data_IF_535678627051
#
_entry.id   IF_535678627051
#
_cell.length_a   1.000
_cell.length_b   1.000
_cell.length_c   1.000
_cell.angle_alpha   90.00
_cell.angle_beta   90.00
_cell.angle_gamma   90.00
#
_symmetry.space_group_name_H-M   'P 1'
#
loop_
_entity.id
_entity.type
_entity.pdbx_description
1 polymer ?
#
# COMPACT_ATOMS: atom_id res chain seq x y z
N UNK A 1 -25.38 49.44 -13.86
CA UNK A 1 -25.22 49.83 -12.85
C UNK A 1 -23.93 50.49 -11.94
N UNK A 2 -24.66 51.65 -11.30
CA UNK A 2 -23.87 52.29 -9.68
C UNK A 2 -22.43 52.39 -10.12
N UNK A 3 -22.43 53.37 -10.45
CA UNK A 3 -20.70 54.36 -10.16
C UNK A 3 -21.70 54.76 -8.31
N UNK A 4 -21.14 53.93 -7.54
CA UNK A 4 -21.05 54.58 -5.73
C UNK A 4 -20.36 54.13 -5.30
N UNK A 5 -19.11 54.76 -5.31
CA UNK A 5 -17.55 54.56 -4.46
C UNK A 5 -17.08 55.77 -5.50
N UNK A 6 -17.14 57.11 -4.92
CA UNK A 6 -15.91 57.92 -4.83
C UNK A 6 -16.51 59.36 -4.15
N UNK A 7 -17.24 59.56 -3.96
CA UNK A 7 -17.61 61.19 -3.90
C UNK A 7 -18.05 61.63 -2.71
N UNK A 8 -16.95 60.68 -1.57
CA UNK A 8 -17.27 61.50 -0.10
C UNK A 8 -15.51 61.32 0.37
N UNK A 9 -14.73 61.63 -0.75
CA UNK A 9 -13.14 62.39 -0.64
C UNK A 9 -13.74 63.44 -0.10
N UNK A 10 -12.93 63.94 1.18
CA UNK A 10 -12.38 65.23 1.33
C UNK A 10 -13.06 66.51 1.38
N UNK A 11 -13.83 66.95 2.60
CA UNK A 11 -14.06 68.43 3.32
C UNK A 11 -13.66 67.72 5.02
N UNK A 12 -12.68 68.60 4.98
CA UNK A 12 -11.98 69.23 5.75
C UNK A 12 -11.85 69.75 7.08
N UNK A 13 -11.29 69.21 8.04
CA UNK A 13 -10.30 69.78 8.82
C UNK A 13 -11.12 70.88 9.39
N UNK A 14 -11.23 71.34 10.66
CA UNK A 14 -11.87 72.40 11.27
C UNK A 14 -11.94 72.74 13.22
N UNK A 15 -11.25 72.62 14.10
CA UNK A 15 -10.81 73.47 15.49
C UNK A 15 -12.36 73.79 16.47
N UNK A 16 -12.59 72.93 17.88
CA UNK A 16 -12.05 73.60 19.13
C UNK A 16 -13.10 74.26 19.38
N UNK A 17 -13.32 73.42 20.53
CA UNK A 17 -14.05 74.40 21.91
C UNK A 17 -15.35 73.36 22.79
N UNK A 18 -15.69 73.41 23.69
CA UNK A 18 -15.09 72.65 25.32
C UNK A 18 -15.38 72.73 26.50
N UNK A 19 -15.14 71.75 27.62
CA UNK A 19 -15.65 71.32 28.36
C UNK A 19 -16.89 70.24 28.92
N UNK A 20 -16.73 69.63 29.65
CA UNK A 20 -15.54 69.04 30.71
C UNK A 20 -15.60 68.06 31.48
N UNK A 21 -14.87 67.01 32.27
CA UNK A 21 -14.99 66.71 33.24
C UNK A 21 -13.34 66.15 33.90
N UNK A 22 -12.37 66.30 34.27
CA UNK A 22 -11.53 66.49 34.81
C UNK A 22 -11.47 65.41 35.39
N UNK A 23 -10.42 64.57 36.37
CA UNK A 23 -8.74 64.50 36.12
C UNK A 23 -8.06 63.57 36.85
N UNK A 24 -7.10 62.92 36.83
CA UNK A 24 -5.80 63.87 36.69
C UNK A 24 -4.86 62.33 36.26
N UNK A 25 -3.36 62.91 35.64
CA UNK A 25 -2.10 62.28 35.07
C UNK A 25 -1.25 62.56 36.41
N UNK A 26 -0.63 61.40 36.65
CA UNK A 26 0.82 61.80 36.47
C UNK A 26 1.77 60.65 35.94
N UNK A 27 2.73 61.09 35.42
CA UNK A 27 3.63 59.75 35.10
C UNK A 27 4.70 60.31 36.25
N UNK A 28 6.23 58.86 36.14
CA UNK A 28 6.54 59.00 37.53
C UNK A 28 7.90 58.07 37.19
N UNK A 29 8.82 58.11 36.10
CA UNK A 29 10.02 57.42 36.06
C UNK A 29 10.94 57.52 37.48
N UNK A 30 10.96 56.53 38.60
CA UNK A 30 11.90 56.87 38.96
C UNK A 30 12.76 55.78 39.54
N UNK A 31 13.83 55.62 39.11
CA UNK A 31 15.29 54.92 38.73
C UNK A 31 15.22 54.54 40.42
N UNK A 32 14.81 53.50 41.46
CA UNK A 32 15.90 53.35 42.23
C UNK A 32 15.60 51.74 43.26
N UNK A 33 16.74 51.35 43.05
CA UNK A 33 17.60 50.41 43.05
C UNK A 33 17.10 49.90 44.81
N UNK A 34 16.43 48.55 45.10
CA UNK A 34 15.99 47.70 46.51
C UNK A 34 15.90 46.42 45.82
N UNK A 35 17.37 46.02 46.41
CA UNK A 35 17.60 44.83 47.50
C UNK A 35 16.72 44.07 48.20
N UNK A 36 15.68 43.42 47.93
CA UNK A 36 14.87 42.71 48.97
C UNK A 36 14.09 41.64 48.27
N UNK A 37 14.37 40.52 48.88
CA UNK A 37 14.45 39.29 48.64
C UNK A 37 13.04 38.83 48.96
N UNK A 38 12.05 38.79 47.93
CA UNK A 38 10.71 38.44 48.75
C UNK A 38 10.65 37.27 47.86
N UNK A 39 10.30 35.76 48.33
CA UNK A 39 9.88 34.11 47.26
C UNK A 39 8.41 34.59 47.32
N UNK A 40 7.63 34.87 46.26
CA UNK A 40 6.20 34.82 46.73
C UNK A 40 5.87 33.41 45.70
N UNK A 41 5.33 32.24 46.29
CA UNK A 41 5.63 31.06 45.41
C UNK A 41 3.58 31.41 44.71
N UNK A 42 3.38 31.83 44.25
CA UNK A 42 1.96 31.86 43.37
C UNK A 42 1.62 30.33 42.75
N UNK A 43 1.15 29.71 43.36
CA UNK A 43 0.15 28.29 43.01
C UNK A 43 -0.53 28.51 41.94
N UNK A 44 -0.58 29.42 40.95
CA UNK A 44 -1.65 28.77 40.16
C UNK A 44 -2.10 27.57 39.38
N UNK A 45 -3.18 27.50 40.46
CA UNK A 45 -3.94 26.53 40.24
C UNK A 45 -4.65 26.54 38.67
N UNK A 46 -4.67 26.37 37.56
CA UNK A 46 -5.25 26.12 36.40
C UNK A 46 -5.89 25.30 36.24
N UNK A 47 -7.20 24.99 36.34
CA UNK A 47 -8.00 24.15 35.88
C UNK A 47 -8.09 23.75 34.42
N UNK A 48 -6.99 23.91 33.80
CA UNK A 48 -7.11 23.31 32.69
C UNK A 48 -7.26 21.92 33.10
N UNK A 49 -8.92 21.22 32.15
CA UNK A 49 -9.27 20.06 32.10
C UNK A 49 -8.50 19.46 30.87
N UNK A 50 -7.24 19.34 31.24
CA UNK A 50 -6.20 18.37 30.76
C UNK A 50 -6.62 17.20 30.42
N UNK A 51 -7.25 15.86 29.31
CA UNK A 51 -7.31 14.79 29.26
C UNK A 51 -5.83 14.12 29.70
N UNK A 52 -6.41 13.18 31.11
CA UNK A 52 -5.24 12.67 31.58
C UNK A 52 -4.70 11.74 30.48
N UNK A 53 -3.13 12.49 29.96
CA UNK A 53 -2.52 11.34 29.22
C UNK A 53 -2.15 9.85 29.90
N UNK A 54 -2.38 8.75 29.20
CA UNK A 54 -2.29 7.60 29.87
C UNK A 54 -0.74 7.42 30.58
N UNK A 55 -0.67 7.30 31.75
CA UNK A 55 0.21 7.17 32.64
C UNK A 55 1.34 5.84 31.86
N UNK A 56 2.08 6.20 31.17
CA UNK A 56 3.30 4.70 30.45
C UNK A 56 3.81 4.59 31.60
N UNK A 57 4.01 3.23 31.77
CA UNK A 57 4.96 2.44 33.24
C UNK A 57 6.35 2.92 32.98
N UNK A 58 6.93 3.26 34.08
CA UNK A 58 8.56 3.00 34.20
C UNK A 58 8.96 2.04 33.73
N UNK A 59 9.74 1.72 32.55
CA UNK A 59 10.16 0.50 31.73
C UNK A 59 8.83 0.18 30.53
N UNK A 60 7.97 0.78 30.07
CA UNK A 60 7.40 -0.05 29.02
C UNK A 60 8.47 0.15 27.87
N UNK A 61 8.30 -1.12 27.18
CA UNK A 61 8.91 -1.03 25.82
C UNK A 61 8.19 -0.14 24.50
N UNK A 62 8.41 0.08 23.27
CA UNK A 62 7.75 0.42 22.37
C UNK A 62 6.57 -0.38 22.00
N UNK A 63 5.73 0.12 21.56
CA UNK A 63 4.38 -1.00 20.96
C UNK A 63 4.78 -1.12 20.13
N UNK A 64 4.25 -2.80 19.86
CA UNK A 64 4.12 -3.12 18.28
C UNK A 64 3.00 -3.90 17.84
N UNK A 65 3.04 -4.21 16.74
CA UNK A 65 2.06 -4.81 15.86
C UNK A 65 2.45 -5.78 15.61
N UNK A 66 1.59 -6.94 15.75
CA UNK A 66 1.53 -8.62 15.07
C UNK A 66 0.44 -8.47 14.74
N UNK A 67 0.75 -9.74 13.46
CA UNK A 67 -0.12 -9.63 12.84
C UNK A 67 -0.56 -11.27 12.79
N UNK A 68 -2.08 -10.98 12.73
CA UNK A 68 -2.89 -12.38 12.88
C UNK A 68 -3.49 -12.94 11.52
N UNK A 69 -3.77 -12.25 10.32
CA UNK A 69 -4.01 -12.06 9.50
C UNK A 69 -3.33 -11.96 7.97
N UNK A 70 -2.77 -12.31 7.20
CA UNK A 70 -2.81 -14.05 7.21
C UNK A 70 -1.90 -14.49 8.30
N UNK A 71 -1.68 -16.04 8.22
CA UNK A 71 -0.93 -16.17 8.66
C UNK A 71 0.40 -16.46 8.27
N UNK A 72 1.90 -16.01 9.24
CA UNK A 72 2.92 -15.65 9.47
C UNK A 72 3.76 -16.68 9.20
N UNK A 73 2.98 -18.17 9.08
CA UNK A 73 3.63 -19.15 8.34
C UNK A 73 4.56 -19.74 7.07
N UNK A 74 3.64 -18.69 6.24
CA UNK A 74 4.21 -18.70 4.90
C UNK A 74 3.76 -17.74 4.02
N UNK A 75 4.40 -17.40 2.78
CA UNK A 75 3.67 -15.98 1.79
C UNK A 75 2.74 -16.63 1.36
N UNK A 76 1.85 -15.55 1.44
CA UNK A 76 -0.07 -15.53 1.16
C UNK A 76 -0.04 -15.03 -0.11
N UNK A 77 -0.29 -15.75 -1.25
CA UNK A 77 -0.77 -15.51 -2.24
C UNK A 77 -2.16 -14.93 -2.67
N UNK A 78 -2.32 -13.84 -3.38
CA UNK A 78 -3.37 -12.92 -3.72
C UNK A 78 -3.89 -12.55 -4.96
N UNK A 79 -4.78 -12.61 -5.54
CA UNK A 79 -5.33 -12.97 -6.84
C UNK A 79 -6.17 -10.82 -6.99
N UNK A 80 -5.46 -10.46 -8.00
CA UNK A 80 -6.22 -9.48 -8.55
C UNK A 80 -6.96 -9.49 -9.54
N UNK A 81 -8.18 -9.70 -9.07
CA UNK A 81 -9.46 -9.78 -9.69
C UNK A 81 -11.03 -9.03 -9.38
N UNK A 82 -11.80 -9.19 -10.17
CA UNK A 82 -13.08 -8.51 -9.60
C UNK A 82 -13.20 -9.75 -8.31
N UNK A 83 -14.19 -8.76 -6.86
CA UNK A 83 -15.05 -9.45 -6.19
C UNK A 83 -13.59 -10.45 -5.60
N UNK A 84 -12.70 -10.00 -5.34
CA UNK A 84 -11.48 -10.42 -4.82
C UNK A 84 -10.58 -9.51 -3.90
N UNK A 85 -11.27 -9.48 -2.35
CA UNK A 85 -10.57 -8.56 -1.56
C UNK A 85 -9.52 -9.26 -0.35
N UNK A 86 -8.87 -8.72 0.26
CA UNK A 86 -7.72 -9.22 0.88
C UNK A 86 -7.92 -8.37 2.28
N UNK A 87 -8.17 -9.26 3.39
CA UNK A 87 -8.20 -9.07 4.57
C UNK A 87 -6.81 -9.17 5.50
N UNK A 88 -6.03 -7.97 5.62
CA UNK A 88 -4.97 -8.40 6.84
C UNK A 88 -5.50 -7.90 8.36
N UNK A 89 -5.51 -8.61 9.37
CA UNK A 89 -5.70 -8.61 10.70
C UNK A 89 -4.75 -8.93 11.36
N UNK A 90 -4.14 -7.76 12.70
CA UNK A 90 -3.37 -7.81 13.67
C UNK A 90 -3.85 -7.74 15.31
N UNK A 91 -3.01 -7.89 16.14
CA UNK A 91 -3.16 -6.67 17.22
C UNK A 91 -2.09 -6.10 18.05
N UNK A 92 -2.20 -5.20 18.91
CA UNK A 92 -1.28 -4.23 19.27
C UNK A 92 -0.76 -4.95 20.19
N UNK A 93 0.67 -4.74 20.92
CA UNK A 93 1.19 -5.28 22.11
C UNK A 93 1.74 -4.03 22.86
N UNK A 94 1.98 -3.45 24.01
CA UNK A 94 3.02 -2.49 24.68
C UNK A 94 2.59 -1.13 24.25
N UNK A 95 0.85 -1.03 23.50
CA UNK A 95 0.65 0.24 23.19
C UNK A 95 0.09 0.59 24.23
N UNK A 96 0.14 2.17 25.07
CA UNK A 96 -0.53 2.86 25.90
C UNK A 96 -0.85 4.10 25.25
N UNK A 97 -0.13 4.63 24.33
CA UNK A 97 -0.86 5.51 23.96
C UNK A 97 -1.22 5.15 22.69
N UNK A 98 -2.80 5.11 22.47
CA UNK A 98 -3.43 4.82 21.05
C UNK A 98 -3.55 6.14 19.59
N UNK A 99 -2.86 5.71 18.54
CA UNK A 99 -2.61 6.86 18.09
C UNK A 99 -4.24 7.29 17.70
N UNK A 100 -4.24 8.45 17.11
CA UNK A 100 -5.48 8.74 16.44
C UNK A 100 -5.94 8.66 14.70
N UNK A 101 -4.68 7.52 14.26
CA UNK A 101 -4.64 6.87 12.69
C UNK A 101 -3.55 6.27 12.80
N UNK A 102 -3.50 5.07 12.18
CA UNK A 102 -2.80 4.32 11.26
C UNK A 102 -3.05 4.60 9.62
N UNK A 103 -1.54 4.54 9.18
CA UNK A 103 -1.52 4.20 7.90
C UNK A 103 -0.86 3.10 7.61
N UNK A 104 -1.60 2.03 6.32
CA UNK A 104 -1.32 0.65 6.32
C UNK A 104 -0.87 1.18 4.57
N UNK A 105 0.23 0.32 4.45
CA UNK A 105 0.83 0.57 2.77
C UNK A 105 1.36 -1.15 2.67
N UNK A 106 1.18 -1.07 1.46
CA UNK A 106 2.06 -2.01 0.52
C UNK A 106 3.18 -1.68 0.08
N UNK A 107 4.04 -2.12 0.37
CA UNK A 107 5.94 -1.57 -0.65
C UNK A 107 5.80 -2.83 -1.23
N UNK A 108 6.20 -2.70 -2.80
CA UNK A 108 6.10 -3.24 -3.95
C UNK A 108 7.73 -3.50 -4.36
N UNK A 109 8.12 -4.81 -4.16
CA UNK A 109 9.64 -5.20 -5.24
C UNK A 109 9.35 -4.63 -6.23
N UNK A 110 8.99 -3.41 -6.78
CA UNK A 110 9.11 -2.55 -7.84
C UNK A 110 8.84 -0.82 -7.60
N UNK A 111 9.47 -1.07 -6.09
CA UNK A 111 9.67 0.14 -5.98
C UNK A 111 8.28 1.47 -5.32
N UNK A 112 7.29 1.41 -5.63
CA UNK A 112 6.18 1.82 -5.50
C UNK A 112 5.10 1.45 -3.96
N UNK A 113 5.19 2.24 -3.07
CA UNK A 113 4.07 2.41 -2.25
C UNK A 113 2.91 2.18 -2.81
N UNK A 114 2.21 1.47 -1.75
CA UNK A 114 0.58 1.38 -2.29
C UNK A 114 -0.61 1.43 -1.07
N UNK A 115 -1.64 2.41 -1.07
CA UNK A 115 -2.02 2.27 0.31
C UNK A 115 -3.06 1.04 0.19
N UNK A 116 -2.87 0.71 1.35
CA UNK A 116 -3.97 -0.54 1.90
C UNK A 116 -5.30 -0.21 2.60
N UNK A 117 -6.61 0.05 1.93
CA UNK A 117 -7.82 0.40 2.83
C UNK A 117 -8.62 0.60 1.51
N UNK A 118 -9.69 0.96 2.48
CA UNK A 118 -10.89 1.51 1.38
C UNK A 118 -10.75 3.11 0.56
N UNK A 119 -9.69 3.81 1.06
CA UNK A 119 -9.21 5.30 0.55
C UNK A 119 -7.95 5.04 0.67
N UNK A 120 -7.41 6.13 1.07
CA UNK A 120 -5.81 6.63 1.06
C UNK A 120 -4.75 5.26 2.58
N UNK A 121 -5.29 4.54 2.47
CA UNK A 121 -4.36 3.64 3.86
C UNK A 121 -4.74 3.89 5.12
N UNK A 122 -4.91 5.67 5.47
CA UNK A 122 -5.27 6.03 6.84
C UNK A 122 -7.05 5.06 7.05
N UNK A 123 -6.76 4.66 8.60
CA UNK A 123 -7.77 3.80 8.99
C UNK A 123 -7.49 4.48 10.66
N UNK A 124 -8.54 3.91 11.41
CA UNK A 124 -8.26 4.84 12.60
C UNK A 124 -7.48 3.93 13.79
N UNK A 125 -6.40 4.90 14.42
CA UNK A 125 -5.37 4.04 15.10
C UNK A 125 -6.03 2.97 15.76
N UNK A 126 -6.94 2.65 16.53
CA UNK A 126 -7.70 1.41 17.14
C UNK A 126 -7.61 0.19 16.39
N UNK A 127 -7.98 0.65 15.24
CA UNK A 127 -8.23 -0.21 13.88
C UNK A 127 -7.45 -1.78 13.86
N UNK A 128 -7.98 -2.88 14.12
CA UNK A 128 -7.53 -4.53 13.93
C UNK A 128 -7.28 -5.10 12.95
N UNK A 129 -7.79 -4.53 11.55
CA UNK A 129 -7.94 -5.15 10.67
C UNK A 129 -8.40 -3.90 9.62
N UNK A 130 -7.85 -4.20 8.00
CA UNK A 130 -8.28 -3.63 7.05
C UNK A 130 -8.49 -5.04 6.06
N UNK A 131 -9.76 -4.04 5.48
CA UNK A 131 -9.99 -4.89 4.55
C UNK A 131 -9.67 -4.15 3.09
N UNK A 132 -8.48 -4.70 1.55
CA UNK A 132 -8.55 -4.49 0.78
C UNK A 132 -8.89 -4.83 -1.02
N UNK A 133 -9.21 -3.56 -1.49
CA UNK A 133 -9.53 -4.62 -2.98
C UNK A 133 -8.68 -3.80 -3.57
N UNK A 134 -7.86 -4.75 -4.14
CA UNK A 134 -6.34 -4.52 -5.07
C UNK A 134 -7.32 -4.19 -6.88
N UNK A 135 -7.85 -5.10 -7.19
CA UNK A 135 -8.31 -5.10 -8.77
C UNK A 135 -9.58 -3.25 -8.36
N UNK A 136 -9.89 -3.14 -7.67
CA UNK A 136 -10.40 -1.76 -7.95
C UNK A 136 -9.89 -0.60 -7.23
N UNK A 137 -8.31 -0.40 -6.71
CA UNK A 137 -7.57 0.03 -6.51
C UNK A 137 -7.08 0.13 -7.79
N UNK A 138 -6.69 -0.74 -8.83
CA UNK A 138 -5.99 -0.56 -10.27
C UNK A 138 -7.13 -0.37 -11.28
N UNK A 139 -8.24 -0.40 -11.13
CA UNK A 139 -9.41 0.62 -12.13
C UNK A 139 -9.30 1.95 -11.69
N UNK A 140 -8.93 2.29 -10.37
CA UNK A 140 -9.38 3.90 -10.09
C UNK A 140 -7.70 4.29 -10.34
N UNK A 141 -6.62 3.65 -10.38
CA UNK A 141 -5.43 4.25 -10.56
C UNK A 141 -4.52 3.95 -11.60
N UNK A 142 -5.04 3.94 -12.99
CA UNK A 142 -4.10 3.13 -13.79
C UNK A 142 -3.04 3.97 -14.42
N UNK A 143 -2.83 4.88 -13.78
CA UNK A 143 -1.20 5.15 -13.99
C UNK A 143 -0.48 4.53 -13.06
N UNK A 144 -0.51 3.76 -12.24
CA UNK A 144 0.25 3.48 -11.11
C UNK A 144 -0.36 1.95 -11.02
N UNK A 145 -0.32 1.07 -12.04
CA UNK A 145 -1.13 -0.38 -11.79
C UNK A 145 -0.10 -0.72 -10.77
N UNK A 146 -0.91 -1.95 -10.16
CA UNK A 146 -0.51 -3.27 -9.28
C UNK A 146 0.60 -4.31 -10.36
N UNK A 147 2.09 -4.12 -9.66
CA UNK A 147 2.81 -5.28 -10.39
C UNK A 147 2.33 -6.45 -9.99
N UNK A 148 2.56 -7.67 -11.02
CA UNK A 148 2.49 -8.92 -10.38
C UNK A 148 4.29 -9.98 -9.50
N UNK A 149 4.31 -9.33 -8.28
CA UNK A 149 5.21 -9.36 -7.81
C UNK A 149 4.91 -9.27 -5.74
N UNK A 150 6.22 -9.52 -4.95
CA UNK A 150 5.86 -9.66 -3.71
C UNK A 150 5.75 -8.11 -3.15
N UNK A 151 5.29 -7.74 -2.03
CA UNK A 151 4.96 -6.79 -1.36
C UNK A 151 5.08 -6.84 0.14
N UNK A 152 5.65 -6.04 0.78
CA UNK A 152 5.74 -6.12 1.72
C UNK A 152 4.87 -4.68 2.98
N UNK A 153 3.94 -5.49 4.01
CA UNK A 153 2.49 -4.78 4.70
C UNK A 153 3.45 -3.58 5.21
N UNK A 154 3.34 -2.43 5.49
CA UNK A 154 3.75 -1.32 6.38
C UNK A 154 2.67 -0.81 6.96
N UNK A 155 2.55 -1.02 8.43
CA UNK A 155 1.72 -0.09 9.31
C UNK A 155 2.69 1.03 10.40
N UNK A 156 2.37 1.93 10.28
CA UNK A 156 2.46 3.08 11.21
C UNK A 156 1.66 3.70 11.95
N UNK A 157 1.64 4.55 12.73
CA UNK A 157 0.84 5.81 13.39
C UNK A 157 1.57 7.34 12.61
N UNK A 158 1.14 8.24 13.43
CA UNK A 158 0.98 9.73 12.96
C UNK A 158 2.67 10.21 12.97
N UNK A 159 3.45 9.40 13.53
CA UNK A 159 5.29 9.57 13.56
C UNK A 159 5.83 9.04 12.30
N UNK A 160 5.14 8.18 11.06
CA UNK A 160 5.37 8.23 9.92
C UNK A 160 6.64 6.84 9.86
N UNK A 161 6.44 6.35 8.94
CA UNK A 161 7.16 4.67 8.65
C UNK A 161 8.64 4.43 9.51
N UNK A 162 9.51 5.85 9.72
CA UNK A 162 10.87 5.65 9.95
C UNK A 162 10.69 6.55 11.33
N UNK A 163 9.36 6.53 11.91
CA UNK A 163 9.56 6.76 13.60
C UNK A 163 10.55 6.06 14.68
N UNK A 164 10.60 7.04 15.51
CA UNK A 164 11.79 6.54 16.36
C UNK A 164 11.02 5.29 17.07
N UNK A 165 11.50 3.95 17.92
CA UNK A 165 10.74 3.60 18.70
C UNK A 165 10.27 4.35 19.76
N UNK A 166 9.53 4.52 20.64
CA UNK A 166 9.40 5.57 21.66
C UNK A 166 8.34 4.41 22.95
N UNK A 167 8.88 4.53 23.90
CA UNK A 167 8.08 4.01 25.58
C UNK A 167 6.78 4.10 24.91
N UNK A 168 5.69 2.97 25.07
CA UNK A 168 3.87 2.97 25.11
C UNK A 168 3.70 3.83 23.57
N UNK A 169 4.26 4.16 22.48
CA UNK A 169 3.65 4.50 21.00
C UNK A 169 3.94 3.60 20.33
N UNK A 170 3.33 3.47 18.91
CA UNK A 170 3.63 2.70 18.38
C UNK A 170 4.20 2.79 17.67
N UNK A 171 5.18 1.55 17.42
CA UNK A 171 6.46 1.50 16.52
C UNK A 171 5.83 0.84 15.14
N UNK A 172 7.01 1.78 14.08
CA UNK A 172 6.62 0.78 12.69
C UNK A 172 6.29 -0.17 12.17
N UNK A 173 6.09 -1.27 11.61
CA UNK A 173 6.19 -2.51 11.68
C UNK A 173 5.77 -2.54 9.95
N UNK A 174 6.95 -3.76 9.48
CA UNK A 174 7.25 -3.55 8.10
C UNK A 174 7.42 -5.38 7.90
N UNK A 175 7.22 -6.00 8.37
CA UNK A 175 7.55 -7.48 9.19
C UNK A 175 6.29 -8.47 8.39
N UNK A 176 5.21 -8.32 7.38
CA UNK A 176 5.27 -9.53 6.68
C UNK A 176 4.97 -9.30 4.93
N UNK A 177 5.11 -9.91 4.28
CA UNK A 177 5.38 -10.43 2.91
C UNK A 177 3.96 -11.01 2.16
N UNK A 178 3.50 -10.84 1.29
CA UNK A 178 2.67 -11.10 0.33
C UNK A 178 2.78 -10.99 -1.14
N UNK A 179 2.53 -11.89 -1.64
CA UNK A 179 2.14 -11.82 -3.16
C UNK A 179 0.82 -11.25 -3.81
N UNK A 180 1.29 -10.50 -4.84
CA UNK A 180 0.22 -10.05 -5.92
C UNK A 180 0.24 -10.90 -7.09
N UNK A 181 -0.93 -11.40 -8.05
CA UNK A 181 -0.82 -12.11 -9.22
C UNK A 181 -2.22 -11.64 -10.04
N UNK A 182 -1.94 -11.69 -11.22
CA UNK A 182 -2.68 -11.56 -11.98
C UNK A 182 -3.52 -12.85 -12.78
N UNK A 183 -4.80 -13.26 -12.92
CA UNK A 183 -5.11 -14.49 -13.61
C UNK A 183 -4.51 -14.52 -15.10
N UNK A 184 -4.42 -15.65 -15.69
CA UNK A 184 -4.37 -15.56 -17.18
C UNK A 184 -6.16 -15.62 -17.41
N UNK A 185 -6.49 -15.36 -18.56
CA UNK A 185 -7.78 -15.70 -18.75
C UNK A 185 -7.44 -17.69 -19.53
N UNK A 186 -8.51 -17.48 -19.29
CA UNK A 186 -8.67 -19.01 -19.53
C UNK A 186 -9.13 -19.14 -20.87
N UNK A 187 -8.22 -20.11 -22.21
CA UNK A 187 -8.54 -20.22 -23.53
C UNK A 187 -9.31 -22.05 -23.14
N UNK A 188 -10.26 -21.39 -24.45
CA UNK A 188 -11.01 -23.18 -24.30
C UNK A 188 -10.14 -24.25 -25.05
N UNK A 189 -9.96 -25.04 -24.40
CA UNK A 189 -9.25 -26.32 -25.29
C UNK A 189 -9.63 -26.32 -26.82
N UNK A 190 -11.36 -26.28 -27.25
CA UNK A 190 -11.84 -25.83 -28.23
C UNK A 190 -11.13 -24.83 -29.41
N UNK A 191 -10.88 -23.62 -28.49
CA UNK A 191 -9.81 -22.80 -29.08
C UNK A 191 -8.67 -23.56 -29.78
N UNK A 192 -8.33 -24.41 -29.74
CA UNK A 192 -6.91 -24.93 -30.73
C UNK A 192 -5.90 -25.89 -30.06
N UNK A 193 -5.88 -25.81 -28.93
CA UNK A 193 -4.61 -26.76 -28.15
C UNK A 193 -4.93 -28.09 -28.52
N UNK A 194 -4.08 -28.32 -30.03
CA UNK A 194 -4.03 -29.13 -30.76
C UNK A 194 -2.44 -29.76 -29.78
N UNK A 195 -2.36 -30.52 -29.34
CA UNK A 195 -1.32 -31.51 -28.98
C UNK A 195 -0.22 -32.13 -29.98
N UNK A 196 0.42 -31.37 -30.35
CA UNK A 196 1.69 -32.10 -31.19
C UNK A 196 2.17 -33.51 -31.07
N UNK A 197 1.80 -34.56 -29.97
CA UNK A 197 2.28 -35.63 -30.01
C UNK A 197 0.68 -36.16 -29.94
N UNK A 198 -0.42 -35.88 -29.92
CA UNK A 198 -1.51 -36.55 -29.30
C UNK A 198 -2.49 -37.02 -30.69
N UNK A 199 -1.58 -36.76 -31.91
CA UNK A 199 -1.71 -38.50 -33.02
C UNK A 199 -1.32 -39.69 -33.13
N UNK A 200 -2.18 -40.23 -31.80
CA UNK A 200 -1.72 -41.17 -30.56
C UNK A 200 -2.47 -42.43 -30.46
N UNK A 201 -3.73 -42.46 -31.22
CA UNK A 201 -4.01 -43.38 -31.48
C UNK A 201 -5.02 -44.35 -32.91
N UNK A 202 -4.59 -43.45 -34.00
CA UNK A 202 -4.64 -43.93 -35.15
C UNK A 202 -3.16 -44.51 -35.92
N UNK A 203 -2.88 -45.53 -36.55
CA UNK A 203 -1.72 -45.41 -37.34
C UNK A 203 -2.03 -44.62 -38.40
N UNK A 204 -1.40 -43.49 -38.36
CA UNK A 204 -1.71 -42.79 -39.71
C UNK A 204 -0.05 -43.12 -40.10
N UNK A 205 -0.18 -43.57 -40.96
CA UNK A 205 0.50 -44.19 -41.84
C UNK A 205 2.06 -42.94 -42.24
N UNK A 206 2.38 -42.46 -41.43
CA UNK A 206 3.66 -41.32 -41.81
C UNK A 206 4.34 -42.23 -43.23
N UNK A 207 3.89 -42.04 -44.43
CA UNK A 207 4.91 -42.35 -45.54
C UNK A 207 6.47 -41.46 -45.39
N UNK A 208 7.23 -41.83 -44.24
CA UNK A 208 8.06 -41.62 -43.88
C UNK A 208 9.38 -41.60 -45.35
N UNK A 209 10.19 -40.81 -45.66
CA UNK A 209 11.05 -41.09 -46.90
C UNK A 209 11.88 -42.07 -47.42
N UNK A 210 11.72 -43.13 -46.41
CA UNK A 210 12.65 -44.98 -46.38
C UNK A 210 11.32 -45.22 -47.04
N UNK A 211 10.16 -44.83 -47.53
CA UNK A 211 9.51 -46.02 -48.32
C UNK A 211 9.61 -46.48 -49.44
N UNK A 212 10.03 -45.43 -50.54
CA UNK A 212 11.06 -45.79 -51.62
C UNK A 212 12.20 -46.30 -51.56
N UNK A 213 12.71 -46.44 -50.73
CA UNK A 213 14.15 -47.66 -50.13
C UNK A 213 13.57 -49.01 -49.95
N UNK A 214 12.81 -49.28 -49.44
CA UNK A 214 11.62 -50.49 -49.08
C UNK A 214 11.43 -51.25 -50.59
N UNK A 215 10.59 -50.09 -51.27
CA UNK A 215 9.70 -50.55 -52.18
C UNK A 215 11.11 -50.93 -53.37
N UNK A 216 12.02 -50.13 -54.10
CA UNK A 216 13.27 -50.39 -54.48
C UNK A 216 14.00 -52.06 -54.23
N UNK A 217 14.51 -51.92 -53.01
CA UNK A 217 14.42 -53.20 -52.18
C UNK A 217 13.69 -54.54 -52.74
N UNK A 218 12.49 -54.16 -52.53
CA UNK A 218 11.34 -55.64 -52.94
C UNK A 218 11.45 -55.54 -54.64
N UNK A 219 12.06 -54.58 -55.06
CA UNK A 219 12.12 -54.38 -56.95
C UNK A 219 13.36 -55.42 -57.23
N UNK A 220 14.11 -54.69 -56.68
CA UNK A 220 15.75 -55.52 -56.89
C UNK A 220 15.36 -57.22 -56.87
N UNK A 221 15.23 -57.71 -55.35
CA UNK A 221 14.77 -58.97 -54.44
C UNK A 221 14.14 -59.90 -56.14
N UNK A 222 13.09 -59.33 -56.56
CA UNK A 222 12.36 -59.86 -57.52
C UNK A 222 13.19 -59.79 -58.85
N UNK A 223 13.58 -59.13 -59.29
CA UNK A 223 13.92 -59.12 -60.35
C UNK A 223 15.85 -59.99 -60.49
N UNK A 224 16.17 -59.64 -59.38
CA UNK A 224 17.53 -60.99 -59.59
C UNK A 224 16.94 -62.19 -58.99
N UNK A 225 15.35 -62.41 -58.38
CA UNK A 225 15.22 -64.20 -58.23
C UNK A 225 14.49 -64.37 -59.35
N UNK A 226 14.08 -63.65 -60.25
CA UNK A 226 13.88 -63.77 -61.75
C UNK A 226 14.59 -63.85 -62.90
N UNK A 227 15.95 -63.94 -62.78
CA UNK A 227 17.05 -64.01 -63.21
C UNK A 227 17.53 -65.36 -63.16
N UNK A 228 17.51 -65.74 -62.15
CA UNK A 228 18.28 -66.78 -61.49
C UNK A 228 17.17 -67.94 -61.78
N UNK A 229 16.14 -67.89 -62.03
CA UNK A 229 15.10 -68.68 -62.15
C UNK A 229 15.04 -68.96 -63.21
N UNK A 230 15.02 -68.04 -64.37
CA UNK A 230 15.13 -68.12 -65.69
C UNK A 230 16.51 -69.00 -66.40
N UNK A 231 17.39 -68.70 -65.96
CA UNK A 231 19.14 -69.15 -65.75
C UNK A 231 19.30 -70.89 -65.25
N UNK A 232 17.88 -71.59 -64.40
CA UNK A 232 17.55 -72.86 -64.46
C UNK A 232 16.81 -73.33 -65.21
N UNK A 233 16.50 -73.20 -66.03
CA UNK A 233 15.31 -73.62 -67.11
C UNK A 233 15.78 -73.85 -68.46
N UNK A 234 17.01 -72.99 -68.59
CA UNK A 234 17.67 -72.98 -70.29
C UNK A 234 19.20 -74.03 -69.20
#
# INVERSE_FOLDING_TARGET
>A
MNDHLDLQRRQQNGATTTTASVSATVSGTISASVSGSASVSASGSTNGTSTPYPSIPLGAAAGAVTLTMPPIQSTSFYKIAPSQSITFGWNFTGVYVTPTAITVAAVGANGNTYPVGPTDGVIPGNAQSVVWYPYGYQTSNPSIPLAQASYTLHIWADGGPSAAPTPGFLAPYSGTVFALYTPQAYTPLTSGWQCAGCSGALPQLKIDSALPGVVAMIVIMLLSGFTTLRRALD
#
